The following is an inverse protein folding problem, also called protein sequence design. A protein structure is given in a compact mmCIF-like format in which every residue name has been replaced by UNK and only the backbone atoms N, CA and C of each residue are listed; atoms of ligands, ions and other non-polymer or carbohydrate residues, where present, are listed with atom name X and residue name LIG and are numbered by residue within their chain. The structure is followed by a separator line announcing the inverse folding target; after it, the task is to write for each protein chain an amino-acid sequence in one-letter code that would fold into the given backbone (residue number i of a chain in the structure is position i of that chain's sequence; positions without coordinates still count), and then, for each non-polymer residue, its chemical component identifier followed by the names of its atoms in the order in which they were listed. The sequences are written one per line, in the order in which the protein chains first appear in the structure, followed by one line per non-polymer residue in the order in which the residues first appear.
data_IF_012954317625
#
_entry.id   IF_012954317625
#
_cell.length_a   1.000
_cell.length_b   1.000
_cell.length_c   1.000
_cell.angle_alpha   90.00
_cell.angle_beta   90.00
_cell.angle_gamma   90.00
#
_symmetry.space_group_name_H-M   'P 1'
#
loop_
_entity.id
_entity.type
_entity.pdbx_description
1 polymer ?
#
# COMPACT_ATOMS: atom_id res chain seq x y z
N UNK A 1 -11.98 13.21 -33.33
CA UNK A 1 -13.23 13.22 -32.07
C UNK A 1 -12.06 12.77 -30.62
N UNK A 2 -11.28 13.43 -29.79
CA UNK A 2 -10.97 13.07 -28.59
C UNK A 2 -11.74 11.89 -27.58
N UNK A 3 -10.89 10.79 -26.95
CA UNK A 3 -11.89 10.08 -26.41
C UNK A 3 -11.04 10.73 -24.76
N UNK A 4 -12.06 10.62 -24.13
CA UNK A 4 -11.68 11.22 -22.85
C UNK A 4 -11.66 9.80 -22.12
N UNK A 5 -10.94 9.95 -21.12
CA UNK A 5 -10.21 8.83 -19.69
C UNK A 5 -10.42 9.14 -18.49
N UNK A 6 -11.36 9.08 -18.11
CA UNK A 6 -10.76 9.47 -16.36
C UNK A 6 -10.76 8.56 -15.44
N UNK A 7 -10.15 8.74 -14.47
CA UNK A 7 -9.76 7.72 -13.11
C UNK A 7 -11.27 7.78 -12.01
N UNK A 8 -11.58 6.32 -12.32
CA UNK A 8 -12.72 6.16 -11.37
C UNK A 8 -12.94 5.56 -10.16
N UNK A 9 -11.89 5.40 -9.48
CA UNK A 9 -11.09 4.46 -8.44
C UNK A 9 -9.71 4.27 -8.20
N UNK A 10 -9.45 4.51 -7.02
CA UNK A 10 -7.97 4.84 -6.48
C UNK A 10 -7.62 3.72 -5.16
N UNK A 11 -6.92 3.18 -4.59
CA UNK A 11 -6.11 2.48 -3.75
C UNK A 11 -4.29 2.60 -3.89
N UNK A 12 -4.43 2.29 -2.33
CA UNK A 12 -2.91 2.89 -1.93
C UNK A 12 -2.87 1.76 -0.44
N UNK A 13 -1.25 1.53 -0.78
CA UNK A 13 -0.64 1.08 0.38
C UNK A 13 0.71 1.45 0.41
N UNK A 14 0.91 2.09 1.67
CA UNK A 14 2.05 3.29 1.61
C UNK A 14 2.47 3.33 3.44
N UNK A 15 3.70 3.70 3.50
CA UNK A 15 4.68 3.93 5.01
C UNK A 15 3.18 4.88 5.58
N UNK A 16 2.29 5.95 5.42
CA UNK A 16 1.35 6.81 5.68
C UNK A 16 0.19 6.16 5.46
N UNK A 17 -0.28 5.05 5.31
CA UNK A 17 -1.33 4.51 5.53
C UNK A 17 -1.91 3.69 4.29
N UNK A 18 -2.81 2.76 4.25
CA UNK A 18 -3.55 1.56 3.45
C UNK A 18 -4.57 1.87 3.19
N UNK A 19 -5.20 2.71 3.06
CA UNK A 19 -6.37 3.85 2.63
C UNK A 19 -5.95 5.08 1.59
N UNK A 20 -6.63 5.51 0.83
CA UNK A 20 -6.61 6.48 -0.10
C UNK A 20 -6.75 7.51 0.96
N UNK A 21 -7.86 7.74 2.18
CA UNK A 21 -8.18 8.53 2.77
C UNK A 21 -7.33 8.77 3.87
N UNK A 22 -6.27 7.53 4.56
CA UNK A 22 -5.73 7.87 5.75
C UNK A 22 -4.39 8.53 4.77
N UNK A 23 -3.73 7.77 3.66
CA UNK A 23 -2.90 8.63 3.24
C UNK A 23 -2.84 9.92 2.73
N UNK A 24 -3.86 10.35 2.49
CA UNK A 24 -4.10 12.10 2.05
C UNK A 24 -3.92 12.62 3.11
N UNK A 25 -4.82 12.13 4.14
CA UNK A 25 -4.53 12.79 5.63
C UNK A 25 -3.29 13.02 5.96
N UNK A 26 -2.33 11.93 6.13
CA UNK A 26 -1.02 12.20 6.38
C UNK A 26 -0.37 13.07 5.64
N UNK A 27 -0.46 13.47 4.15
CA UNK A 27 0.14 14.01 3.10
C UNK A 27 0.14 15.64 3.29
N UNK A 28 -1.74 15.50 4.08
CA UNK A 28 -2.19 16.91 4.27
C UNK A 28 -1.32 17.62 5.92
N UNK A 29 -1.13 16.61 6.46
CA UNK A 29 -0.74 16.56 7.78
C UNK A 29 1.01 17.35 7.66
N UNK A 30 1.79 16.64 6.49
CA UNK A 30 2.93 16.70 6.86
C UNK A 30 4.23 15.89 6.95
N UNK A 31 2.83 14.52 7.12
CA UNK A 31 3.42 13.25 8.19
C UNK A 31 4.76 12.91 7.27
N UNK A 32 5.64 12.39 7.91
CA UNK A 32 6.34 11.64 7.45
C UNK A 32 6.07 9.88 7.57
N UNK A 33 6.59 9.44 6.52
CA UNK A 33 6.10 7.63 6.62
C UNK A 33 7.63 7.21 6.75
N UNK A 34 9.11 8.15 6.71
CA UNK A 34 10.18 7.24 7.33
C UNK A 34 10.55 6.99 8.71
N UNK A 35 11.17 6.11 9.06
CA UNK A 35 10.99 5.43 10.37
C UNK A 35 12.07 4.59 10.24
N UNK A 36 12.70 4.26 11.71
CA UNK A 36 13.66 3.46 11.96
C UNK A 36 13.64 1.42 11.60
N UNK A 37 13.70 1.14 10.62
CA UNK A 37 13.86 -0.24 10.40
C UNK A 37 14.27 -1.07 11.80
N UNK A 38 13.11 -1.86 11.96
CA UNK A 38 12.95 -2.88 13.51
C UNK A 38 12.75 -4.53 12.39
N UNK A 39 12.29 -5.00 11.32
CA UNK A 39 12.12 -6.04 11.39
C UNK A 39 13.01 -7.35 10.93
N UNK A 40 13.99 -6.37 11.00
CA UNK A 40 15.59 -6.83 10.52
C UNK A 40 16.65 -6.37 10.90
N UNK A 41 18.16 -7.15 11.36
CA UNK A 41 19.13 -6.51 12.02
C UNK A 41 19.90 -5.49 11.02
N UNK A 42 19.67 -4.07 11.32
CA UNK A 42 20.72 -3.28 10.29
C UNK A 42 22.12 -2.90 10.73
N UNK A 43 22.54 -3.26 11.86
CA UNK A 43 23.38 -2.46 12.64
C UNK A 43 25.06 -2.50 11.85
N UNK A 44 24.68 -3.77 10.36
CA UNK A 44 25.87 -3.24 9.55
C UNK A 44 25.94 -2.73 8.67
N UNK A 45 24.55 -1.81 8.23
CA UNK A 45 24.27 -1.28 7.01
C UNK A 45 24.50 -0.01 7.39
N UNK A 46 24.88 0.76 6.06
CA UNK A 46 24.89 2.01 6.27
C UNK A 46 23.28 3.04 6.15
N UNK A 47 22.28 2.50 6.06
CA UNK A 47 21.50 3.42 6.26
C UNK A 47 20.15 2.50 7.34
N UNK A 48 19.88 2.53 8.18
CA UNK A 48 18.29 2.14 9.12
C UNK A 48 17.64 3.16 9.32
N UNK A 49 17.13 3.60 8.26
CA UNK A 49 15.48 3.95 8.16
C UNK A 49 15.05 3.82 6.90
N UNK A 50 13.92 3.93 6.94
CA UNK A 50 13.09 3.61 5.45
C UNK A 50 11.58 3.45 5.70
N UNK A 51 10.78 4.05 4.63
CA UNK A 51 9.72 4.32 4.31
C UNK A 51 8.88 2.42 4.80
N UNK A 52 8.33 1.93 5.60
CA UNK A 52 7.52 0.37 5.81
C UNK A 52 6.12 0.59 6.04
N UNK A 53 5.48 -0.12 4.72
CA UNK A 53 4.29 -0.26 4.96
C UNK A 53 3.71 -1.50 5.55
N UNK A 54 2.63 -1.55 6.49
CA UNK A 54 2.08 -2.64 7.07
C UNK A 54 2.07 -3.68 6.59
N UNK A 55 2.08 -4.85 6.83
CA UNK A 55 1.38 -5.68 6.05
C UNK A 55 -0.16 -5.83 5.76
N UNK A 56 -0.06 -6.51 4.23
CA UNK A 56 -1.61 -6.50 4.50
C UNK A 56 -2.23 -8.36 4.24
N UNK A 57 -3.21 -8.23 4.05
CA UNK A 57 -3.90 -9.55 4.20
C UNK A 57 -5.22 -9.21 2.84
N UNK A 58 -4.99 -9.29 1.79
CA UNK A 58 -5.93 -8.98 0.64
C UNK A 58 -7.20 -9.76 0.88
N UNK A 59 -8.27 -9.01 0.52
CA UNK A 59 -9.63 -9.69 0.61
C UNK A 59 -9.85 -11.14 -0.45
N UNK A 60 -10.56 -11.68 -0.27
CA UNK A 60 -10.26 -12.71 -1.65
C UNK A 60 -9.16 -13.78 -1.42
N UNK A 61 -8.30 -13.92 -1.24
CA UNK A 61 -6.91 -14.37 -0.61
C UNK A 61 -7.10 -15.47 1.13
N UNK A 62 -6.67 -16.48 0.38
CA UNK A 62 -6.55 -17.58 1.77
C UNK A 62 -5.14 -17.61 2.46
N UNK A 63 -5.16 -17.79 3.48
CA UNK A 63 -3.85 -17.56 4.17
C UNK A 63 -2.81 -18.37 3.73
N UNK A 64 -2.79 -19.07 3.10
CA UNK A 64 -1.81 -20.18 2.20
C UNK A 64 -1.51 -19.30 1.13
N UNK A 65 -2.21 -18.82 -0.12
CA UNK A 65 -1.90 -17.97 -0.88
C UNK A 65 -0.62 -16.76 -0.56
N UNK A 66 -1.34 -16.76 0.58
CA UNK A 66 -0.54 -14.88 0.97
C UNK A 66 0.89 -15.59 1.52
N UNK A 67 0.87 -16.72 1.90
CA UNK A 67 2.31 -17.35 2.27
C UNK A 67 3.02 -17.59 0.91
N UNK A 68 2.43 -17.87 0.18
CA UNK A 68 3.37 -17.92 -0.98
C UNK A 68 3.79 -16.63 -1.62
N UNK A 69 3.01 -15.61 -1.39
CA UNK A 69 3.00 -14.44 -2.58
C UNK A 69 4.16 -13.46 -1.84
N UNK A 70 5.36 -12.93 -2.26
CA UNK A 70 6.01 -11.63 -1.77
C UNK A 70 5.25 -10.57 -1.51
N UNK A 71 5.69 -9.75 -0.73
CA UNK A 71 4.95 -8.51 -0.08
C UNK A 71 4.32 -7.42 -1.23
N UNK A 72 5.27 -7.58 -2.58
CA UNK A 72 4.98 -6.34 -3.69
C UNK A 72 3.64 -6.93 -3.95
N UNK A 73 3.78 -8.66 -4.47
CA UNK A 73 2.49 -9.00 -4.37
C UNK A 73 1.41 -8.94 -4.27
N UNK A 74 1.70 -8.79 -2.61
CA UNK A 74 0.45 -8.41 -1.85
C UNK A 74 -0.01 -7.30 -1.86
N UNK A 75 0.58 -6.37 -2.01
CA UNK A 75 0.52 -4.25 -2.06
C UNK A 75 -0.12 -4.40 -2.93
N UNK A 76 -0.11 -4.84 -3.96
CA UNK A 76 -0.76 -5.04 -5.71
C UNK A 76 -1.91 -5.45 -5.45
N UNK A 77 -2.16 -6.68 -5.09
CA UNK A 77 -3.43 -7.01 -4.83
C UNK A 77 -4.04 -6.47 -3.86
N UNK A 78 -3.79 -5.62 -2.64
CA UNK A 78 -5.10 -4.63 -2.03
C UNK A 78 -4.95 -3.41 -2.52
N UNK A 79 -4.15 -3.02 -3.03
CA UNK A 79 -4.46 -1.42 -3.39
C UNK A 79 -5.26 -1.86 -4.77
N UNK A 80 -5.19 -2.74 -5.90
CA UNK A 80 -6.35 -3.09 -6.85
C UNK A 80 -7.66 -3.35 -6.13
N UNK A 81 -7.68 -4.10 -5.05
CA UNK A 81 -9.00 -4.53 -4.60
C UNK A 81 -9.51 -2.78 -3.78
N UNK A 82 -8.74 -2.03 -3.61
CA UNK A 82 -9.34 -1.23 -2.90
C UNK A 82 -9.92 -0.21 -4.40
N UNK A 83 -9.41 0.19 -5.11
CA UNK A 83 -9.00 0.91 -6.56
C UNK A 83 -10.72 0.46 -7.25
N UNK A 84 -10.55 -1.47 -7.24
CA UNK A 84 -12.32 -1.31 -7.74
C UNK A 84 -13.15 -1.45 -7.21
N UNK A 85 -13.49 -1.20 -5.55
CA UNK A 85 -13.94 -0.84 -4.74
C UNK A 85 -15.01 0.30 -4.85
N UNK A 86 -13.39 0.88 -4.96
CA UNK A 86 -13.94 2.82 -4.89
C UNK A 86 -14.44 3.17 -6.44
N UNK A 87 -14.26 2.31 -7.17
CA UNK A 87 -15.09 2.68 -8.67
C UNK A 87 -16.33 2.22 -8.83
N UNK A 88 -16.87 1.64 -8.08
CA UNK A 88 -18.24 0.75 -8.12
C UNK A 88 -18.38 -0.01 -9.66
N UNK A 89 -17.18 -0.69 -9.96
CA UNK A 89 -16.98 -1.31 -11.14
C UNK A 89 -17.72 -2.66 -10.55
N UNK A 90 -19.04 -2.93 -11.65
CA UNK A 90 -19.40 -4.52 -11.32
C UNK A 90 -18.31 -5.44 -11.66
#
# INVERSE_FOLDING_TARGET
MAKRVVVTGMGVVSPLGNTVESYWRGLCAGKSGIRTITHFDTEKLGTKFGGLAEDVTPAGMEPKEIRRHSRNALFAVEAANQAVAHSGID
#
